data_IF_357835154817
#
_entry.id   IF_357835154817
#
_cell.length_a   1.000
_cell.length_b   1.000
_cell.length_c   1.000
_cell.angle_alpha   90.00
_cell.angle_beta   90.00
_cell.angle_gamma   90.00
#
_symmetry.space_group_name_H-M   'P 1'
#
loop_
_entity.id
_entity.type
_entity.pdbx_description
1 polymer ?
#
# COMPACT_ATOMS: atom_id res chain seq x y z
N UNK A 1 -5.46 -13.43 63.36
CA UNK A 1 -3.97 -12.63 62.54
C UNK A 1 -4.86 -12.86 61.08
N UNK A 2 -5.04 -11.39 60.39
CA UNK A 2 -5.50 -11.20 58.83
C UNK A 2 -4.79 -11.02 57.57
N UNK A 3 -3.53 -11.30 58.10
CA UNK A 3 -2.53 -10.66 56.95
C UNK A 3 -2.69 -12.01 55.73
N UNK A 4 -2.89 -12.97 55.42
CA UNK A 4 -2.80 -13.90 54.11
C UNK A 4 -3.81 -13.71 53.25
N UNK A 5 -4.41 -13.16 53.45
CA UNK A 5 -6.13 -13.09 52.58
C UNK A 5 -5.56 -11.69 51.62
N UNK A 6 -5.42 -11.07 52.65
CA UNK A 6 -4.82 -9.17 51.71
C UNK A 6 -3.94 -9.63 50.78
N UNK A 7 -3.25 -10.31 50.72
CA UNK A 7 -1.34 -10.60 50.10
C UNK A 7 -1.95 -11.55 48.90
N UNK A 8 -3.06 -12.14 49.38
CA UNK A 8 -3.41 -13.35 47.96
C UNK A 8 -3.80 -12.45 47.24
N UNK A 9 -5.33 -11.45 47.57
CA UNK A 9 -6.01 -10.86 46.78
C UNK A 9 -5.58 -9.66 46.05
N UNK A 10 -4.65 -9.09 46.78
CA UNK A 10 -3.14 -7.66 46.13
C UNK A 10 -2.18 -8.69 45.00
N UNK A 11 -2.51 -9.87 45.05
CA UNK A 11 -1.43 -10.64 43.97
C UNK A 11 -2.09 -10.78 42.94
N UNK A 12 -3.64 -11.34 43.01
CA UNK A 12 -4.76 -11.97 41.82
C UNK A 12 -4.63 -10.38 41.39
N UNK A 13 -4.64 -9.18 41.79
CA UNK A 13 -5.09 -7.58 41.55
C UNK A 13 -3.98 -7.72 40.63
N UNK A 14 -2.28 -7.76 40.71
CA UNK A 14 -1.56 -7.43 40.05
C UNK A 14 -1.40 -8.24 38.48
N UNK A 15 -1.84 -9.69 39.28
CA UNK A 15 -1.78 -10.67 38.07
C UNK A 15 -2.87 -10.45 36.68
N UNK A 16 -4.21 -9.71 36.90
CA UNK A 16 -4.74 -9.41 36.42
C UNK A 16 -4.62 -7.68 35.52
N UNK A 17 -3.75 -6.95 36.09
CA UNK A 17 -3.78 -6.04 35.62
C UNK A 17 -2.20 -6.26 34.60
N UNK A 18 -1.03 -7.44 34.86
CA UNK A 18 -0.46 -7.86 33.40
C UNK A 18 -1.31 -8.00 32.70
N UNK A 19 -2.23 -9.24 32.54
CA UNK A 19 -3.16 -9.67 31.69
C UNK A 19 -3.54 -8.57 30.88
N UNK A 20 -4.18 -7.90 31.55
CA UNK A 20 -5.09 -6.15 30.88
C UNK A 20 -4.02 -5.45 30.56
N UNK A 21 -3.09 -5.54 31.02
CA UNK A 21 -1.49 -4.68 29.76
C UNK A 21 -1.22 -5.55 29.01
N UNK A 22 -0.97 -6.14 28.55
CA UNK A 22 -0.52 -7.42 27.94
C UNK A 22 -1.42 -7.40 26.62
N UNK A 23 -2.86 -7.56 26.71
CA UNK A 23 -3.61 -7.49 25.45
C UNK A 23 -4.09 -6.71 25.41
N UNK A 24 -3.76 -5.51 25.98
CA UNK A 24 -3.95 -3.80 25.46
C UNK A 24 -2.87 -3.36 24.23
N UNK A 25 -1.73 -3.87 25.00
CA UNK A 25 -0.52 -3.82 24.19
C UNK A 25 -0.70 -4.60 22.73
N UNK A 26 -1.59 -5.96 22.40
CA UNK A 26 -1.07 -6.65 21.66
C UNK A 26 -2.60 -6.05 20.45
N UNK A 27 -3.30 -5.07 21.51
CA UNK A 27 -4.58 -4.77 20.93
C UNK A 27 -3.97 -3.79 19.77
N UNK A 28 -3.01 -2.81 20.45
CA UNK A 28 -2.85 -1.53 19.96
C UNK A 28 -1.42 -2.02 18.67
N UNK A 29 -1.03 -3.41 19.21
CA UNK A 29 -0.25 -3.68 17.82
C UNK A 29 -1.04 -3.98 16.44
N UNK A 30 -2.41 -4.84 16.99
CA UNK A 30 -2.69 -5.31 15.86
C UNK A 30 -3.56 -4.24 15.43
N UNK A 31 -4.09 -2.83 15.78
CA UNK A 31 -4.80 -1.66 15.13
C UNK A 31 -3.52 -0.88 13.98
N UNK A 32 -2.28 -1.03 14.89
CA UNK A 32 -1.31 -0.40 14.07
C UNK A 32 -1.17 -0.95 12.56
N UNK A 33 -1.38 -2.16 12.82
CA UNK A 33 -0.81 -3.14 11.90
C UNK A 33 -2.12 -2.87 10.57
N UNK A 34 -3.27 -2.91 11.17
CA UNK A 34 -4.62 -2.84 10.44
C UNK A 34 -4.38 -1.79 9.44
N UNK A 35 -4.34 -0.04 10.62
CA UNK A 35 -3.95 0.83 9.70
C UNK A 35 -2.72 1.06 8.82
N UNK A 36 -1.54 0.50 8.90
CA UNK A 36 -0.31 -0.05 7.71
C UNK A 36 -0.72 -0.93 6.50
N UNK A 37 -1.95 -2.11 6.52
CA UNK A 37 -2.48 -2.41 5.59
C UNK A 37 -3.77 -2.08 4.84
N UNK A 38 -4.19 -0.98 5.75
CA UNK A 38 -4.92 0.18 4.82
C UNK A 38 -4.21 0.87 3.94
N UNK A 39 -3.25 1.88 4.75
CA UNK A 39 -2.71 2.63 3.94
C UNK A 39 -1.60 2.36 2.56
N UNK A 40 -1.14 1.22 2.45
CA UNK A 40 -0.80 0.43 1.78
C UNK A 40 -1.42 0.85 0.12
N UNK A 41 -1.26 0.72 -0.80
CA UNK A 41 -2.19 1.17 -1.86
C UNK A 41 -1.17 0.10 -2.80
N UNK A 42 -1.96 -0.76 -3.33
CA UNK A 42 -1.45 -1.22 -4.65
C UNK A 42 -2.19 -1.37 -6.22
N UNK A 43 -1.88 -1.17 -7.32
CA UNK A 43 -2.63 -1.28 -8.65
C UNK A 43 -2.79 -2.54 -8.87
N UNK A 44 -3.68 -3.30 -8.64
CA UNK A 44 -3.82 -4.87 -9.83
C UNK A 44 -4.17 -4.60 -11.15
N UNK A 45 -3.54 -4.93 -12.13
CA UNK A 45 -3.66 -4.93 -13.35
C UNK A 45 -4.97 -6.05 -13.76
N UNK A 46 -6.00 -5.44 -14.60
CA UNK A 46 -7.18 -5.73 -14.84
C UNK A 46 -7.16 -6.72 -16.54
N UNK A 47 -6.43 -8.03 -16.17
CA UNK A 47 -6.09 -8.72 -17.37
C UNK A 47 -6.96 -9.92 -17.08
N UNK A 48 -7.60 -10.81 -17.93
CA UNK A 48 -7.78 -12.22 -18.45
C UNK A 48 -9.01 -12.48 -17.22
N UNK A 49 -9.02 -13.39 -16.24
CA UNK A 49 -9.88 -13.62 -15.10
C UNK A 49 -10.43 -12.41 -14.06
N UNK A 50 -9.86 -11.21 -13.81
CA UNK A 50 -9.76 -10.03 -13.20
C UNK A 50 -10.22 -8.85 -14.03
N UNK A 51 -10.07 -9.23 -15.52
CA UNK A 51 -10.84 -7.76 -16.85
C UNK A 51 -11.85 -6.77 -16.16
N UNK A 52 -12.17 -7.17 -14.99
CA UNK A 52 -13.70 -6.15 -14.58
C UNK A 52 -13.39 -6.06 -13.19
N UNK A 53 -13.15 -4.40 -12.18
CA UNK A 53 -13.62 -4.42 -11.12
C UNK A 53 -14.38 -5.47 -10.42
N UNK A 54 -15.80 -5.72 -10.98
CA UNK A 54 -16.42 -6.36 -10.27
C UNK A 54 -16.16 -7.87 -9.58
N UNK A 55 -14.82 -8.53 -10.63
CA UNK A 55 -14.58 -9.29 -10.30
C UNK A 55 -14.10 -9.87 -9.21
N UNK A 56 -12.98 -8.18 -9.58
CA UNK A 56 -12.36 -8.43 -7.98
C UNK A 56 -13.04 -8.33 -6.81
N UNK A 57 -14.12 -7.26 -6.58
CA UNK A 57 -15.02 -6.78 -6.40
C UNK A 57 -15.52 -8.31 -5.41
N UNK A 58 -15.85 -9.25 -6.25
CA UNK A 58 -16.01 -10.76 -5.83
C UNK A 58 -14.85 -11.52 -4.79
N UNK A 59 -13.89 -11.53 -5.44
CA UNK A 59 -13.03 -11.67 -5.36
C UNK A 59 -12.12 -11.66 -3.58
N UNK A 60 -12.58 -10.45 -3.64
CA UNK A 60 -11.99 -9.60 -2.51
C UNK A 60 -12.71 -9.72 -1.37
N UNK A 61 -13.79 -9.94 -1.80
CA UNK A 61 -15.07 -9.85 -0.73
C UNK A 61 -15.66 -8.79 -0.33
N UNK A 62 -15.62 -7.59 -1.28
CA UNK A 62 -15.95 -6.56 -0.90
C UNK A 62 -17.37 -5.82 -1.98
N UNK A 63 -18.26 -4.83 -0.96
CA UNK A 63 -19.17 -4.85 -2.10
C UNK A 63 -19.03 -3.40 -3.67
N UNK A 64 -17.93 -3.19 -3.14
CA UNK A 64 -17.10 -2.01 -4.16
C UNK A 64 -15.68 -1.89 -3.88
N UNK A 65 -14.90 -2.03 -4.59
CA UNK A 65 -13.72 -1.23 -4.43
C UNK A 65 -13.36 0.36 -4.50
N UNK A 66 -12.90 0.69 -3.14
CA UNK A 66 -12.49 2.16 -2.59
C UNK A 66 -12.14 3.04 -3.90
N UNK A 67 -11.82 2.84 -4.96
CA UNK A 67 -10.79 3.53 -6.48
C UNK A 67 -11.77 2.93 -7.69
N UNK A 68 -11.53 3.68 -8.22
CA UNK A 68 -12.02 4.07 -10.18
C UNK A 68 -10.98 3.00 -10.46
N UNK A 69 -11.43 1.87 -12.02
CA UNK A 69 -10.55 1.53 -13.01
C UNK A 69 -9.75 2.78 -13.43
N UNK A 70 -8.36 3.09 -13.46
CA UNK A 70 -7.27 3.76 -14.14
C UNK A 70 -7.02 3.19 -15.56
N UNK A 71 -7.40 3.43 -16.79
CA UNK A 71 -6.87 3.24 -17.67
C UNK A 71 -5.33 4.03 -18.35
N UNK A 72 -4.90 2.65 -18.54
CA UNK A 72 -3.42 3.34 -18.88
C UNK A 72 -3.54 2.88 -20.52
N UNK A 73 -2.69 3.98 -21.23
CA UNK A 73 -2.08 3.79 -22.96
C UNK A 73 -0.33 3.61 -22.56
N UNK A 74 0.20 2.18 -23.04
CA UNK A 74 1.21 2.08 -23.28
C UNK A 74 1.58 2.88 -24.89
N UNK A 75 3.14 3.20 -24.83
CA UNK A 75 3.85 3.79 -25.71
C UNK A 75 3.14 2.42 -27.51
N UNK A 76 3.01 1.51 -26.85
CA UNK A 76 2.40 0.65 -27.89
C UNK A 76 0.66 0.39 -27.94
N UNK A 77 0.12 1.75 -28.24
CA UNK A 77 -0.83 2.06 -28.18
C UNK A 77 -2.06 1.69 -27.53
N UNK A 78 -1.96 -0.23 -26.58
CA UNK A 78 -2.64 -1.03 -26.00
C UNK A 78 -2.66 -0.07 -24.78
N UNK A 79 -4.04 -0.29 -24.92
CA UNK A 79 -4.99 0.12 -23.31
C UNK A 79 -4.70 -1.41 -22.14
N UNK A 80 -4.18 -0.74 -21.45
CA UNK A 80 -4.12 -1.63 -20.26
C UNK A 80 -5.27 -1.17 -19.35
N UNK A 81 -5.68 -1.77 -18.18
CA UNK A 81 -6.39 -1.20 -17.33
C UNK A 81 -6.04 -1.41 -16.00
N UNK A 82 -6.02 -0.82 -14.94
CA UNK A 82 -5.32 -0.69 -13.40
C UNK A 82 -6.92 -0.24 -12.65
N UNK A 83 -6.45 -1.39 -11.46
CA UNK A 83 -7.54 -0.80 -9.98
C UNK A 83 -6.44 -0.67 -8.91
N UNK A 84 -6.72 0.14 -8.09
CA UNK A 84 -6.46 0.43 -6.76
C UNK A 84 -7.23 0.13 -5.77
N UNK A 85 -5.97 -0.77 -5.08
CA UNK A 85 -6.59 -1.90 -3.96
C UNK A 85 -5.47 -1.47 -2.76
N UNK A 86 -5.99 -2.13 -1.38
CA UNK A 86 -5.60 -1.89 -0.45
C UNK A 86 -4.44 -3.24 0.18
N UNK A 87 -3.77 -3.48 0.94
CA UNK A 87 -2.95 -4.81 1.09
C UNK A 87 -3.91 -5.81 1.64
N UNK A 88 -4.85 -5.29 2.10
CA UNK A 88 -5.60 -5.99 2.61
C UNK A 88 -6.50 -7.05 1.63
N UNK A 89 -7.16 -6.50 0.83
CA UNK A 89 -7.45 -6.88 -0.11
C UNK A 89 -6.99 -7.84 -1.34
N UNK A 90 -5.55 -7.27 -1.56
CA UNK A 90 -4.13 -8.19 -1.99
C UNK A 90 -4.60 -9.54 -1.62
N UNK A 91 -4.67 -9.33 -0.35
CA UNK A 91 -3.98 -10.97 0.57
C UNK A 91 -5.81 -11.50 -0.03
N UNK A 92 -6.64 -11.32 0.02
CA UNK A 92 -7.54 -11.75 0.61
C UNK A 92 -7.95 -12.36 -1.56
N UNK A 93 -7.50 -11.33 -2.31
CA UNK A 93 -7.61 -11.69 -3.89
C UNK A 93 -6.89 -13.07 -4.24
N UNK A 94 -5.53 -12.82 -3.52
CA UNK A 94 -4.27 -13.73 -3.70
C UNK A 94 -5.16 -15.25 -3.20
N UNK A 95 -5.82 -15.43 -1.97
CA UNK A 95 -6.26 -16.68 -1.40
C UNK A 95 -7.21 -16.81 -2.31
N UNK A 96 -8.42 -16.07 -2.81
CA UNK A 96 -9.26 -16.74 -3.68
C UNK A 96 -8.74 -17.46 -4.80
N UNK A 97 -8.01 -16.72 -5.80
CA UNK A 97 -7.45 -17.19 -6.42
C UNK A 97 -6.44 -18.58 -6.12
N UNK A 98 -6.07 -18.94 -5.15
CA UNK A 98 -5.55 -20.27 -4.71
C UNK A 98 -6.44 -21.02 -4.13
N UNK A 99 -7.91 -21.12 -3.86
CA UNK A 99 -9.04 -21.71 -3.83
C UNK A 99 -10.02 -22.18 -4.89
N UNK A 100 -9.40 -20.90 -6.24
CA UNK A 100 -10.25 -21.59 -7.44
C UNK A 100 -9.20 -22.40 -8.45
N UNK A 101 -9.27 -24.01 -8.46
CA UNK A 101 -8.35 -24.60 -9.15
C UNK A 101 -8.39 -24.32 -10.76
N UNK A 102 -9.06 -23.98 -11.71
CA UNK A 102 -9.46 -23.14 -12.60
C UNK A 102 -8.63 -22.08 -12.85
N UNK A 103 -8.26 -20.89 -11.58
CA UNK A 103 -7.34 -19.72 -11.90
C UNK A 103 -6.23 -19.71 -11.16
N UNK A 104 -5.73 -20.90 -10.39
CA UNK A 104 -4.22 -21.51 -9.67
C UNK A 104 -2.70 -20.80 -10.65
N UNK A 105 -3.54 -21.09 -11.96
CA UNK A 105 -1.82 -21.28 -12.96
C UNK A 105 -2.05 -19.19 -13.30
N UNK A 106 -3.05 -18.11 -13.11
CA UNK A 106 -3.21 -17.38 -13.29
C UNK A 106 -2.35 -16.47 -12.43
N UNK A 107 -1.71 -15.30 -12.05
CA UNK A 107 -1.07 -14.55 -11.65
C UNK A 107 -1.34 -13.16 -11.87
N UNK A 108 -1.90 -12.66 -11.09
CA UNK A 108 -2.19 -10.88 -11.46
C UNK A 108 -0.88 -10.16 -10.47
N UNK A 109 -0.59 -9.12 -11.67
CA UNK A 109 0.21 -8.24 -11.57
C UNK A 109 -0.05 -7.62 -10.68
N UNK A 110 0.56 -6.84 -8.99
CA UNK A 110 0.58 -6.40 -8.14
C UNK A 110 1.85 -5.18 -8.28
N UNK A 111 1.14 -4.04 -8.68
CA UNK A 111 2.35 -2.60 -8.35
C UNK A 111 2.14 -1.97 -7.28
N UNK A 112 2.91 -2.37 -6.25
CA UNK A 112 3.35 -1.30 -4.90
C UNK A 112 3.01 0.29 -5.36
N UNK A 113 1.70 0.90 -4.77
CA UNK A 113 1.88 2.36 -4.83
C UNK A 113 2.46 3.04 -3.22
N UNK A 114 3.84 3.01 -3.63
CA UNK A 114 4.65 3.50 -2.31
C UNK A 114 4.36 4.98 -2.30
N UNK A 115 3.85 5.95 -2.08
CA UNK A 115 4.35 7.23 -1.87
C UNK A 115 5.62 7.78 -1.40
N UNK A 116 6.43 7.57 -2.91
CA UNK A 116 7.59 8.25 -2.71
C UNK A 116 7.50 9.35 -1.81
N UNK A 117 8.25 9.12 -0.29
CA UNK A 117 8.41 10.33 0.61
C UNK A 117 10.09 11.14 -0.22
N UNK A 118 9.24 11.94 -1.42
CA UNK A 118 10.63 12.88 -1.92
C UNK A 118 10.85 13.70 -0.96
N UNK A 119 11.72 13.25 -0.12
CA UNK A 119 12.55 14.15 0.89
C UNK A 119 13.84 15.03 0.26
N UNK A 120 12.74 15.76 -0.41
CA UNK A 120 13.44 16.88 -1.15
C UNK A 120 14.02 17.71 0.07
N UNK A 121 15.15 17.89 0.54
CA UNK A 121 15.57 18.96 1.73
C UNK A 121 14.72 20.36 1.24
N UNK A 122 14.26 20.80 2.59
CA UNK A 122 13.60 22.09 2.11
C UNK A 122 14.92 23.22 2.29
N UNK A 123 16.18 22.48 2.33
CA UNK A 123 17.42 23.52 2.32
C UNK A 123 18.22 23.15 1.02
N UNK A 124 17.84 22.72 0.28
CA UNK A 124 18.29 22.18 -0.74
C UNK A 124 18.23 23.40 -1.70
N UNK A 125 19.59 24.14 -1.96
CA UNK A 125 19.38 25.17 -3.34
C UNK A 125 19.04 25.33 -4.27
N UNK A 126 19.00 23.39 -4.54
CA UNK A 126 18.02 23.41 -5.81
C UNK A 126 17.48 22.23 -5.67
N UNK A 127 16.21 22.25 -5.83
CA UNK A 127 15.09 21.32 -6.11
C UNK A 127 14.69 20.99 -7.00
N UNK A 128 15.57 21.01 -8.38
CA UNK A 128 15.00 20.90 -9.82
C UNK A 128 16.42 20.10 -10.21
N UNK A 129 15.88 18.82 -10.40
CA UNK A 129 16.42 17.92 -11.38
C UNK A 129 15.13 18.09 -12.29
N UNK A 130 15.66 18.10 -13.19
CA UNK A 130 14.87 18.72 -14.83
C UNK A 130 14.47 19.68 -15.61
N UNK A 131 14.67 20.57 -15.66
CA UNK A 131 15.65 21.48 -16.76
C UNK A 131 17.14 21.51 -17.14
N UNK A 132 17.96 20.34 -17.69
CA UNK A 132 18.93 21.26 -18.25
C UNK A 132 18.83 21.97 -19.60
N UNK A 133 18.50 22.70 -19.60
CA UNK A 133 18.51 24.26 -20.50
C UNK A 133 20.56 23.95 -20.90
N UNK A 134 21.04 22.48 -21.72
CA UNK A 134 22.15 22.74 -22.16
C UNK A 134 21.94 24.02 -23.20
N UNK A 135 21.95 25.32 -22.71
CA UNK A 135 22.35 26.31 -23.85
C UNK A 135 23.82 26.32 -23.70
N UNK A 136 24.53 25.93 -24.89
CA UNK A 136 26.17 26.34 -24.83
C UNK A 136 25.64 27.42 -25.82
N UNK A 137 26.43 28.33 -25.65
CA UNK A 137 26.60 29.77 -26.30
C UNK A 137 26.91 29.97 -27.91
N UNK A 138 26.49 30.39 -28.61
CA UNK A 138 27.19 31.04 -29.97
C UNK A 138 27.28 32.25 -29.95
N UNK A 139 28.43 32.73 -29.05
CA UNK A 139 29.26 33.90 -29.23
C UNK A 139 30.26 33.53 -30.36
N UNK A 140 29.94 33.50 -31.50
CA UNK A 140 30.75 33.68 -32.38
C UNK A 140 30.54 35.10 -33.55
N UNK A 141 31.31 36.02 -32.68
CA UNK A 141 31.58 37.48 -33.76
C UNK A 141 32.30 36.88 -34.72
N UNK A 142 31.89 37.65 -36.14
CA UNK A 142 32.95 38.11 -37.36
C UNK A 142 31.93 38.23 -38.27
N UNK A 143 31.62 39.96 -38.73
CA UNK A 143 32.57 40.76 -39.50
C UNK A 143 32.59 40.35 -40.67
N UNK A 144 31.85 41.10 -41.65
CA UNK A 144 32.62 42.24 -42.84
C UNK A 144 32.87 41.35 -43.91
N UNK A 145 32.22 41.05 -45.27
CA UNK A 145 32.45 41.97 -46.11
C UNK A 145 31.71 41.76 -46.96
#
# INVERSE_FOLDING_TARGET
MPVSKAVSEQELRAKRRHELQDTMVMAKFEERHKRRLEAAKFLIKLEGPLDSTEAIAQAAGIQSPDGGAVSATDSSTKVDSFLEINAMNKATIEASLKIHPSLAAFAPTFIPCNPARKNVSAHSLHPTLGIESTLPGDLAFEATW
#
